data_IF_420234814738
#
_entry.id   IF_420234814738
#
_cell.length_a   1.000
_cell.length_b   1.000
_cell.length_c   1.000
_cell.angle_alpha   90.00
_cell.angle_beta   90.00
_cell.angle_gamma   90.00
#
_symmetry.space_group_name_H-M   'P 1'
#
loop_
_entity.id
_entity.type
_entity.pdbx_description
1 polymer ?
#
# COMPACT_ATOMS: atom_id res chain seq x y z
N UNK A 1 -2.26 -2.38 -23.06
CA UNK A 1 -0.74 -2.34 -23.03
C UNK A 1 -0.40 -1.94 -23.01
N UNK A 2 0.31 -2.49 -21.36
CA UNK A 2 0.75 -1.85 -20.17
C UNK A 2 2.26 -0.67 -20.58
N UNK A 3 2.00 0.71 -20.77
CA UNK A 3 3.07 1.76 -21.13
C UNK A 3 4.06 1.43 -20.06
N UNK A 4 5.30 1.28 -21.06
CA UNK A 4 6.47 0.88 -20.54
C UNK A 4 7.28 1.76 -19.32
N UNK A 5 7.61 1.33 -17.88
CA UNK A 5 7.93 2.22 -17.13
C UNK A 5 9.21 1.61 -16.07
N UNK A 6 9.92 2.59 -16.05
CA UNK A 6 11.54 2.17 -15.57
C UNK A 6 11.10 2.10 -13.98
N UNK A 7 11.87 0.78 -13.00
CA UNK A 7 11.29 0.67 -11.87
C UNK A 7 12.87 1.46 -11.05
N UNK A 8 13.04 2.34 -10.51
CA UNK A 8 13.98 2.85 -10.15
C UNK A 8 14.55 2.22 -8.56
N UNK A 9 15.93 2.15 -8.70
CA UNK A 9 16.70 1.97 -6.97
C UNK A 9 16.30 2.73 -5.80
N UNK A 10 15.56 1.80 -4.78
CA UNK A 10 14.94 2.88 -3.45
C UNK A 10 13.36 2.85 -3.62
N UNK A 11 12.94 2.54 -5.04
CA UNK A 11 11.29 2.39 -5.64
C UNK A 11 10.52 1.33 -3.89
N UNK A 12 8.90 2.13 -4.18
CA UNK A 12 8.23 1.83 -2.76
C UNK A 12 7.61 0.66 -4.21
N UNK A 13 7.43 -0.88 -3.99
CA UNK A 13 6.93 -1.53 -4.40
C UNK A 13 5.69 -2.20 -3.48
N UNK A 14 5.54 -2.25 -2.59
CA UNK A 14 4.28 -2.28 -1.73
C UNK A 14 3.79 -0.97 -0.58
N UNK A 15 2.78 -1.03 -0.67
CA UNK A 15 1.79 0.50 -0.15
C UNK A 15 1.00 -0.85 0.98
N UNK A 16 1.02 -0.77 2.14
CA UNK A 16 0.15 -1.88 3.00
C UNK A 16 -0.24 -1.12 4.01
N UNK A 17 -2.17 -0.57 4.48
CA UNK A 17 -2.71 -0.76 5.11
C UNK A 17 -3.45 -2.18 6.31
N UNK A 18 -2.45 -2.50 6.95
CA UNK A 18 -2.64 -3.32 7.78
C UNK A 18 -2.47 -3.46 9.06
N UNK A 19 -2.66 -4.66 10.29
CA UNK A 19 -2.25 -5.03 11.64
C UNK A 19 -3.28 -4.11 12.66
N UNK A 20 -4.09 -5.01 13.29
CA UNK A 20 -4.22 -4.51 14.69
C UNK A 20 -4.38 -3.37 15.16
N UNK A 21 -2.58 -2.67 15.17
CA UNK A 21 -2.42 -1.60 15.78
C UNK A 21 -2.37 -0.48 15.21
N UNK A 22 -3.35 -0.11 13.73
CA UNK A 22 -3.09 1.23 13.18
C UNK A 22 -4.34 1.12 12.55
N UNK A 23 -4.94 -0.20 12.64
CA UNK A 23 -6.26 -0.64 12.14
C UNK A 23 -7.53 -0.50 12.50
N UNK A 24 -7.49 -0.76 14.40
CA UNK A 24 -8.19 -0.11 15.43
C UNK A 24 -8.37 1.08 15.60
N UNK A 25 -7.79 1.56 15.11
CA UNK A 25 -7.84 3.54 15.72
C UNK A 25 -8.94 4.39 14.61
N UNK A 26 -9.64 4.52 14.24
CA UNK A 26 -10.75 4.90 13.38
C UNK A 26 -10.15 5.99 13.08
N UNK A 27 -9.33 6.88 13.88
CA UNK A 27 -9.21 8.26 13.36
C UNK A 27 -8.30 7.88 11.90
N UNK A 28 -7.26 6.93 12.39
CA UNK A 28 -5.98 7.01 11.20
C UNK A 28 -6.31 6.77 10.04
N UNK A 29 -7.35 5.87 10.10
CA UNK A 29 -8.31 4.95 8.59
C UNK A 29 -8.99 6.36 8.31
N UNK A 30 -9.59 7.12 8.86
CA UNK A 30 -10.42 7.97 8.29
C UNK A 30 -9.42 9.58 7.64
N UNK A 31 -8.45 9.43 8.21
CA UNK A 31 -7.33 10.26 7.80
C UNK A 31 -6.76 9.56 6.34
N UNK A 32 -6.46 8.58 6.27
CA UNK A 32 -6.13 7.58 5.34
C UNK A 32 -6.96 7.89 3.96
N UNK A 33 -8.76 7.50 4.12
CA UNK A 33 -9.64 8.27 3.09
C UNK A 33 -9.40 8.92 3.00
N UNK A 34 -9.47 9.93 3.70
CA UNK A 34 -9.67 11.53 3.21
C UNK A 34 -8.23 11.85 2.39
N UNK A 35 -7.03 11.49 3.13
CA UNK A 35 -6.14 11.75 2.00
C UNK A 35 -6.43 11.11 0.67
N UNK A 36 -7.14 9.78 0.38
CA UNK A 36 -6.80 9.16 -1.09
C UNK A 36 -8.18 9.69 -1.68
N UNK A 37 -8.99 10.59 -1.03
CA UNK A 37 -9.91 11.40 -1.63
C UNK A 37 -9.55 12.64 -2.15
N UNK A 38 -8.76 13.37 -1.31
CA UNK A 38 -7.87 14.58 -1.96
C UNK A 38 -7.53 13.89 -3.37
N UNK A 39 -6.81 13.19 -3.20
CA UNK A 39 -5.57 12.65 -3.86
C UNK A 39 -5.67 12.40 -5.63
N UNK A 40 -7.28 11.58 -5.15
CA UNK A 40 -8.04 11.43 -6.42
C UNK A 40 -8.95 12.47 -7.41
N UNK A 41 -9.62 13.69 -5.98
CA UNK A 41 -9.71 14.97 -6.80
C UNK A 41 -8.66 15.60 -7.56
N UNK A 42 -7.22 15.29 -7.15
CA UNK A 42 -6.40 16.20 -7.93
C UNK A 42 -6.51 15.22 -8.70
N UNK A 43 -6.34 14.32 -9.28
CA UNK A 43 -5.65 13.09 -10.54
C UNK A 43 -4.07 12.67 -9.91
N UNK A 44 -4.18 12.61 -8.85
CA UNK A 44 -3.07 11.83 -8.86
C UNK A 44 -3.00 10.18 -8.61
N UNK A 45 -2.52 9.49 -9.11
CA UNK A 45 -2.22 8.17 -9.14
C UNK A 45 -1.07 7.36 -8.34
N UNK A 46 -1.51 6.23 -8.33
CA UNK A 46 -0.19 5.20 -7.67
C UNK A 46 0.59 5.35 -8.48
N UNK A 47 2.57 4.92 -8.59
CA UNK A 47 3.13 4.06 -9.41
C UNK A 47 2.49 2.72 -9.96
N UNK A 48 2.45 2.71 -10.92
CA UNK A 48 2.08 1.47 -11.52
C UNK A 48 3.07 0.46 -11.21
N UNK A 49 4.00 -0.14 -10.15
CA UNK A 49 4.52 -0.65 -9.61
C UNK A 49 4.16 -1.04 -8.00
N UNK A 50 3.43 -0.15 -7.86
CA UNK A 50 2.96 0.15 -6.54
C UNK A 50 1.87 -1.37 -6.29
N UNK A 51 2.16 -2.42 -5.58
CA UNK A 51 1.00 -2.77 -4.71
C UNK A 51 0.08 -2.40 -3.41
N UNK A 52 -0.92 -2.13 -3.51
CA UNK A 52 -1.31 -0.93 -2.70
C UNK A 52 -2.11 -2.33 -1.96
N UNK A 53 -2.76 -2.17 -0.73
CA UNK A 53 -3.48 -2.91 -0.23
C UNK A 53 -4.05 -2.77 1.01
N UNK A 54 -5.38 -3.06 1.22
CA UNK A 54 -6.38 -2.75 2.44
C UNK A 54 -6.49 -4.10 3.19
N UNK A 55 -5.78 -3.94 4.61
CA UNK A 55 -6.41 -5.54 5.43
C UNK A 55 -6.55 -4.90 6.86
N UNK A 56 -7.83 -4.86 7.26
CA UNK A 56 -8.10 -4.24 8.30
C UNK A 56 -8.32 -5.38 9.50
N UNK A 57 -8.39 -5.07 10.72
CA UNK A 57 -8.29 -6.30 11.81
C UNK A 57 -10.14 -6.65 12.02
N UNK A 58 -10.84 -5.54 11.45
CA UNK A 58 -12.32 -5.94 11.83
C UNK A 58 -13.43 -5.40 10.50
N UNK A 59 -14.59 -5.79 10.70
CA UNK A 59 -15.07 -5.44 9.24
C UNK A 59 -16.09 -3.90 9.17
N UNK A 60 -15.85 -3.76 11.13
CA UNK A 60 -16.66 -2.53 11.63
C UNK A 60 -15.57 -1.09 11.15
N UNK A 61 -14.66 -1.72 10.38
CA UNK A 61 -13.49 -0.46 9.91
C UNK A 61 -13.96 -0.11 8.45
N UNK A 62 -14.59 -1.42 7.73
CA UNK A 62 -15.17 -1.15 6.46
C UNK A 62 -16.57 -0.67 6.45
N UNK A 63 -17.31 -0.84 7.25
CA UNK A 63 -18.33 -0.04 7.44
C UNK A 63 -18.51 1.39 7.68
N UNK A 64 -17.63 1.87 8.44
CA UNK A 64 -17.21 3.16 8.77
C UNK A 64 -16.79 3.84 7.53
N UNK A 65 -15.83 3.54 6.97
CA UNK A 65 -15.08 3.75 5.52
C UNK A 65 -16.45 3.60 4.58
N UNK A 66 -17.43 3.02 4.72
CA UNK A 66 -18.31 2.76 3.92
C UNK A 66 -19.52 3.99 3.96
N UNK A 67 -19.64 4.14 5.01
CA UNK A 67 -20.30 5.55 5.52
C UNK A 67 -20.10 6.39 5.33
N UNK A 68 -18.84 6.72 5.79
CA UNK A 68 -18.37 7.88 5.09
C UNK A 68 -17.68 8.35 3.70
N UNK A 69 -18.28 7.25 2.88
CA UNK A 69 -17.98 7.43 1.16
C UNK A 69 -16.83 7.05 0.95
N UNK A 70 -15.50 6.96 1.71
CA UNK A 70 -14.14 7.00 1.50
C UNK A 70 -13.49 5.78 0.87
N UNK A 71 -14.59 4.28 0.67
CA UNK A 71 -13.90 3.09 0.13
C UNK A 71 -13.65 3.41 -1.21
N UNK A 72 -14.54 3.64 -2.23
CA UNK A 72 -14.29 3.93 -3.79
C UNK A 72 -12.88 4.99 -4.05
N UNK A 73 -12.31 5.81 -3.50
CA UNK A 73 -11.28 6.59 -3.30
C UNK A 73 -9.41 5.88 -2.61
N UNK A 74 -10.04 5.45 -1.95
CA UNK A 74 -9.48 4.15 -1.79
C UNK A 74 -9.09 2.87 -2.78
N UNK A 75 -9.82 2.36 -3.07
CA UNK A 75 -10.14 1.37 -3.76
C UNK A 75 -9.30 1.97 -5.57
N UNK A 76 -10.13 3.13 -5.80
CA UNK A 76 -9.21 4.10 -7.16
C UNK A 76 -7.67 4.03 -6.94
N UNK A 77 -7.00 3.81 -5.48
CA UNK A 77 -5.70 4.35 -5.26
C UNK A 77 -5.05 3.03 -5.34
N UNK A 78 -5.76 1.74 -5.66
CA UNK A 78 -5.39 0.41 -5.13
C UNK A 78 -5.56 -0.19 -4.07
N UNK A 79 -6.26 0.71 -2.90
CA UNK A 79 -6.10 0.02 -1.49
C UNK A 79 -7.55 -0.97 -1.25
N UNK A 80 -7.47 -2.02 -2.31
CA UNK A 80 -8.60 -2.88 -2.14
C UNK A 80 -8.50 -3.55 -0.52
N UNK A 81 -9.96 -3.93 -0.27
CA UNK A 81 -9.95 -4.39 0.55
C UNK A 81 -9.30 -6.03 0.04
N UNK A 82 -8.21 -6.45 0.89
CA UNK A 82 -7.89 -7.82 0.70
C UNK A 82 -8.34 -9.18 1.50
N UNK A 83 -8.95 -8.72 2.95
CA UNK A 83 -9.67 -9.30 3.78
C UNK A 83 -9.26 -8.88 5.56
N UNK A 84 -10.29 -9.35 6.16
CA UNK A 84 -9.81 -9.07 8.01
C UNK A 84 -8.75 -10.28 8.34
N UNK A 85 -7.60 -9.90 8.82
CA UNK A 85 -6.73 -10.14 9.46
C UNK A 85 -4.92 -10.03 8.83
N UNK A 86 -4.26 -10.52 9.41
CA UNK A 86 -2.96 -9.85 9.67
C UNK A 86 -1.93 -9.69 8.39
N UNK A 87 -2.18 -10.65 7.21
CA UNK A 87 -2.11 -10.76 5.70
C UNK A 87 -0.63 -10.20 5.91
N UNK A 88 -0.22 -9.01 4.70
CA UNK A 88 0.86 -8.75 5.00
C UNK A 88 2.05 -7.89 6.37
N UNK A 89 1.15 -7.96 7.32
CA UNK A 89 1.67 -7.42 8.42
C UNK A 89 2.20 -8.84 8.86
N UNK A 90 1.94 -10.00 8.44
CA UNK A 90 2.95 -11.67 9.20
C UNK A 90 3.84 -11.96 7.65
N UNK A 91 3.58 -10.92 6.47
CA UNK A 91 4.34 -11.06 4.92
C UNK A 91 3.41 -12.25 4.20
N UNK A 92 2.37 -12.51 4.75
CA UNK A 92 1.36 -13.16 3.98
C UNK A 92 0.70 -12.07 2.82
N UNK A 93 1.30 -11.62 1.81
CA UNK A 93 1.14 -10.93 1.00
C UNK A 93 1.38 -11.77 -0.06
N UNK A 94 0.10 -11.45 -1.15
CA UNK A 94 0.18 -12.24 -2.75
C UNK A 94 1.61 -12.09 -3.47
N UNK A 95 1.75 -12.64 -4.25
CA UNK A 95 2.84 -12.58 -5.30
C UNK A 95 2.98 -11.34 -5.52
N UNK A 96 4.12 -10.29 -6.05
CA UNK A 96 4.32 -9.17 -7.04
C UNK A 96 4.40 -9.38 -7.98
N UNK A 97 3.50 -8.99 -9.30
CA UNK A 97 3.51 -8.75 -10.78
C UNK A 97 4.91 -9.44 -11.16
N UNK A 98 5.00 -10.40 -12.04
CA UNK A 98 5.87 -10.86 -12.90
C UNK A 98 6.90 -10.18 -13.00
N UNK A 99 6.49 -9.05 -13.59
CA UNK A 99 7.29 -7.98 -14.44
C UNK A 99 8.13 -7.36 -13.23
N UNK A 100 7.58 -7.03 -12.64
CA UNK A 100 8.41 -6.26 -11.27
C UNK A 100 9.41 -7.06 -10.44
N UNK A 101 9.00 -8.33 -10.23
CA UNK A 101 10.09 -9.56 -9.83
C UNK A 101 11.14 -10.07 -10.86
N UNK A 102 11.16 -9.40 -11.75
CA UNK A 102 11.84 -9.78 -12.82
C UNK A 102 12.88 -8.68 -12.87
N UNK A 103 12.24 -7.65 -12.90
CA UNK A 103 13.22 -6.28 -13.05
C UNK A 103 13.70 -6.24 -11.73
N UNK A 104 13.81 -6.20 -10.97
CA UNK A 104 14.23 -6.35 -9.17
C UNK A 104 15.25 -7.47 -9.16
N UNK A 105 14.91 -8.43 -9.94
CA UNK A 105 16.31 -9.27 -10.05
C UNK A 105 17.15 -8.45 -10.82
N UNK A 106 16.73 -8.52 -12.10
CA UNK A 106 18.01 -8.34 -13.12
C UNK A 106 18.57 -6.98 -12.79
N UNK A 107 17.75 -6.39 -12.24
CA UNK A 107 18.30 -4.93 -12.13
C UNK A 107 19.57 -4.45 -10.70
N UNK A 108 19.29 -5.87 -10.08
CA UNK A 108 19.71 -5.73 -8.58
C UNK A 108 19.22 -4.82 -7.76
N UNK A 109 17.79 -4.05 -7.85
CA UNK A 109 17.48 -3.01 -7.28
C UNK A 109 17.36 -3.41 -5.90
N UNK A 110 17.78 -2.68 -5.08
CA UNK A 110 16.86 -2.50 -3.46
C UNK A 110 15.74 -1.36 -3.40
N UNK A 111 14.45 -2.03 -3.85
CA UNK A 111 13.46 -2.15 -3.41
C UNK A 111 12.94 -2.00 -1.93
N UNK A 112 11.74 -1.33 -1.59
CA UNK A 112 11.25 -1.09 -0.46
C UNK A 112 9.82 -1.42 -0.40
N UNK A 113 9.46 -1.38 1.09
CA UNK A 113 7.63 -1.29 1.54
C UNK A 113 7.28 -0.22 2.41
N UNK A 114 6.35 -0.12 2.33
CA UNK A 114 5.89 0.96 3.22
C UNK A 114 4.33 0.44 4.05
N UNK A 115 4.20 0.24 5.24
CA UNK A 115 2.95 -0.53 6.20
C UNK A 115 2.83 0.23 7.16
N UNK A 116 1.55 -0.15 7.53
CA UNK A 116 0.96 0.33 8.66
C UNK A 116 1.18 -0.70 9.69
N UNK A 117 2.20 -1.70 10.02
CA UNK A 117 2.63 -2.73 10.35
C UNK A 117 3.09 -2.54 11.64
N UNK A 118 3.50 -3.08 12.65
CA UNK A 118 4.42 -2.86 13.86
C UNK A 118 6.07 -3.79 13.83
N UNK A 119 6.19 -4.34 12.43
CA UNK A 119 7.37 -4.90 12.66
C UNK A 119 7.94 -4.52 11.22
N UNK A 120 9.33 -4.55 10.89
CA UNK A 120 9.82 -4.34 9.09
C UNK A 120 11.25 -5.29 8.63
N UNK A 121 11.30 -6.21 9.49
CA UNK A 121 12.35 -7.04 9.42
C UNK A 121 12.84 -7.29 7.67
N UNK A 122 13.83 -7.70 7.49
CA UNK A 122 14.18 -7.76 6.33
C UNK A 122 13.64 -9.07 5.98
N UNK A 123 13.28 -9.30 4.75
CA UNK A 123 12.46 -10.94 4.29
C UNK A 123 10.73 -11.47 5.21
N UNK A 124 11.03 -9.95 6.20
CA UNK A 124 9.58 -10.34 6.65
C UNK A 124 8.70 -9.97 5.80
N UNK A 125 8.11 -8.89 5.55
CA UNK A 125 7.13 -8.49 4.31
C UNK A 125 7.13 -9.55 3.10
N UNK A 126 8.56 -9.48 2.50
CA UNK A 126 8.39 -9.57 1.07
C UNK A 126 9.95 -10.43 0.83
N UNK A 127 10.48 -11.62 0.21
CA UNK A 127 11.45 -12.01 -0.23
C UNK A 127 12.50 -11.12 -0.91
N UNK A 128 11.62 -10.12 -1.97
CA UNK A 128 12.54 -9.53 -2.33
C UNK A 128 12.58 -7.85 -2.26
N UNK A 129 12.23 -7.55 -1.32
CA UNK A 129 11.73 -6.77 -0.37
C UNK A 129 13.27 -6.02 0.56
N UNK A 130 14.14 -5.51 0.55
CA UNK A 130 15.56 -4.93 1.37
C UNK A 130 15.07 -3.96 2.40
N UNK A 131 13.98 -3.32 2.10
CA UNK A 131 14.33 -2.15 2.63
C UNK A 131 12.51 -2.29 3.31
N UNK A 132 11.96 -1.63 5.03
CA UNK A 132 10.79 -1.79 4.72
C UNK A 132 10.54 -0.49 6.15
N UNK A 133 9.31 0.21 5.48
CA UNK A 133 9.24 1.33 6.54
C UNK A 133 7.54 1.28 7.53
N UNK A 134 7.77 1.70 8.86
CA UNK A 134 6.77 1.74 9.35
C UNK A 134 6.07 2.96 9.22
N UNK A 135 4.59 3.39 9.08
CA UNK A 135 4.30 4.53 9.17
C UNK A 135 2.80 4.71 9.26
N UNK A 136 2.47 5.80 9.31
CA UNK A 136 0.44 5.67 9.91
C UNK A 136 -0.25 5.52 8.94
N UNK A 137 -1.40 4.94 8.68
CA UNK A 137 -2.05 4.68 7.58
C UNK A 137 -2.38 5.68 6.34
N UNK A 138 -2.35 7.35 6.86
CA UNK A 138 -2.26 8.24 5.68
C UNK A 138 -0.96 7.73 5.19
N UNK A 139 0.42 7.68 5.74
CA UNK A 139 1.95 7.71 5.22
C UNK A 139 1.92 6.93 4.43
N UNK A 140 1.21 5.74 4.15
CA UNK A 140 1.03 4.63 3.58
C UNK A 140 0.77 4.80 2.28
N UNK A 141 -0.31 5.95 2.23
CA UNK A 141 -1.00 6.46 0.77
C UNK A 141 -0.51 6.71 0.28
N UNK A 142 0.87 5.82 -1.03
CA UNK A 142 1.87 6.57 -1.44
C UNK A 142 1.46 7.60 -3.04
N UNK A 143 1.38 8.53 -3.05
CA UNK A 143 1.29 9.07 -4.70
C UNK A 143 2.36 9.73 -5.26
N UNK A 144 2.68 9.75 -6.49
CA UNK A 144 3.32 10.22 -7.51
C UNK A 144 2.66 11.70 -7.67
N UNK A 145 3.01 13.03 -7.63
CA UNK A 145 2.65 13.93 -8.69
C UNK A 145 2.76 13.67 -10.01
N UNK A 146 1.79 14.27 -10.52
CA UNK A 146 2.06 14.13 -11.83
C UNK A 146 3.22 15.18 -12.37
N UNK A 147 4.09 14.88 -13.28
CA UNK A 147 5.00 15.79 -13.71
C UNK A 147 4.23 16.75 -14.54
N UNK A 148 4.38 17.87 -14.17
CA UNK A 148 4.17 19.03 -14.63
C UNK A 148 4.93 18.58 -15.77
#
# INVERSE_FOLDING_TARGET
MATPYSLPDGAVVIAAITSCTNTSEPQRLMAAGLLAKKAVELGLKPQPWVKASLAPGSKVVSDYLAQARLTPYLDELGFNLVGYGCTTCIGNLRPLPEPIEVAIKQGDLTVGAVLSGNRNFEGRIHPLVKTNWLASPPLVVPMRWPET
#
